data_IF_302180526736
#
_entry.id   IF_302180526736
#
_cell.length_a   1.000
_cell.length_b   1.000
_cell.length_c   1.000
_cell.angle_alpha   90.00
_cell.angle_beta   90.00
_cell.angle_gamma   90.00
#
_symmetry.space_group_name_H-M   'P 1'
#
loop_
_entity.id
_entity.type
_entity.pdbx_description
1 polymer ?
#
# COMPACT_ATOMS: atom_id res chain seq x y z
N UNK A 1 7.45 5.38 -21.92
CA UNK A 1 9.01 4.86 -21.61
C UNK A 1 9.42 6.40 -22.05
N UNK A 2 9.66 7.11 -23.40
CA UNK A 2 10.09 8.06 -23.93
C UNK A 2 9.65 9.76 -23.15
N UNK A 3 8.01 9.23 -22.90
CA UNK A 3 7.89 10.76 -22.02
C UNK A 3 8.42 10.35 -20.56
N UNK A 4 8.72 9.46 -20.45
CA UNK A 4 9.39 9.59 -18.58
C UNK A 4 10.59 9.70 -18.95
N UNK A 5 11.35 9.40 -19.61
CA UNK A 5 12.40 9.47 -19.61
C UNK A 5 13.05 11.21 -20.12
N UNK A 6 12.36 11.60 -20.68
CA UNK A 6 11.99 13.07 -21.18
C UNK A 6 11.71 13.98 -19.90
N UNK A 7 10.96 13.58 -18.79
CA UNK A 7 10.57 14.13 -18.30
C UNK A 7 11.77 14.00 -16.79
N UNK A 8 12.43 12.90 -16.70
CA UNK A 8 13.24 12.65 -16.00
C UNK A 8 14.48 13.78 -15.90
N UNK A 9 14.75 13.59 -17.75
CA UNK A 9 15.97 14.29 -17.64
C UNK A 9 15.50 16.26 -17.57
N UNK A 10 14.68 16.70 -17.58
CA UNK A 10 14.11 17.83 -18.09
C UNK A 10 14.65 18.37 -16.91
N UNK A 11 15.69 19.59 -16.50
CA UNK A 11 16.21 20.41 -15.85
C UNK A 11 17.22 19.97 -15.20
N UNK A 12 17.68 18.96 -15.67
CA UNK A 12 18.80 18.37 -14.91
C UNK A 12 20.42 18.43 -15.74
N UNK A 13 21.34 18.50 -15.07
CA UNK A 13 22.45 18.59 -15.25
C UNK A 13 23.48 17.92 -16.03
N UNK A 14 23.31 16.43 -15.04
CA UNK A 14 24.34 15.33 -15.23
C UNK A 14 23.08 13.89 -15.73
N UNK A 15 23.80 12.88 -15.97
CA UNK A 15 22.99 11.72 -15.89
C UNK A 15 22.73 11.05 -15.32
N UNK A 16 23.65 10.97 -13.99
CA UNK A 16 23.31 10.09 -12.65
C UNK A 16 21.89 10.54 -12.32
N UNK A 17 21.72 12.11 -12.00
CA UNK A 17 20.53 12.65 -11.32
C UNK A 17 19.40 12.22 -12.29
N UNK A 18 19.57 12.20 -13.41
CA UNK A 18 18.32 12.04 -14.45
C UNK A 18 18.08 10.65 -14.56
N UNK A 19 18.84 9.77 -14.19
CA UNK A 19 18.53 8.00 -13.96
C UNK A 19 18.12 7.80 -12.70
N UNK A 20 18.63 8.89 -11.64
CA UNK A 20 17.57 8.38 -10.51
C UNK A 20 16.39 8.98 -10.28
N UNK A 21 16.46 9.88 -11.17
CA UNK A 21 14.56 10.53 -11.57
C UNK A 21 13.71 8.86 -12.33
N UNK A 22 14.43 8.59 -13.01
CA UNK A 22 13.47 7.69 -14.09
C UNK A 22 13.27 6.27 -13.43
N UNK A 23 14.19 6.20 -12.36
CA UNK A 23 14.04 4.76 -11.62
C UNK A 23 13.58 5.02 -10.62
N UNK A 24 13.44 5.82 -9.88
CA UNK A 24 12.56 7.15 -8.81
C UNK A 24 13.20 6.86 -7.64
N UNK A 25 14.69 6.34 -7.20
CA UNK A 25 15.20 5.89 -6.44
C UNK A 25 14.88 7.03 -5.05
N UNK A 26 14.79 8.34 -5.00
CA UNK A 26 13.95 8.89 -3.64
C UNK A 26 12.70 9.19 -3.80
N UNK A 27 11.69 8.06 -4.88
CA UNK A 27 10.38 8.19 -4.64
C UNK A 27 9.77 7.13 -3.23
N UNK A 28 8.19 7.35 -2.73
CA UNK A 28 7.49 6.89 -2.06
C UNK A 28 7.03 5.92 -3.06
N UNK A 29 7.10 4.34 -3.24
CA UNK A 29 6.54 3.86 -4.21
C UNK A 29 5.14 3.13 -3.95
N UNK A 30 4.54 3.89 -4.51
CA UNK A 30 3.05 3.25 -4.58
C UNK A 30 2.69 1.80 -5.72
N UNK A 31 2.12 1.00 -4.68
CA UNK A 31 1.71 -0.11 -5.87
C UNK A 31 0.42 -0.99 -5.39
N UNK A 32 0.02 -1.96 -6.00
CA UNK A 32 -1.40 -3.26 -5.40
C UNK A 32 -0.06 -3.75 -4.31
N UNK A 33 -1.28 -4.63 -3.63
CA UNK A 33 -0.79 -5.81 -2.66
C UNK A 33 -0.03 -6.85 -3.66
N UNK A 34 -0.75 -7.47 -4.70
CA UNK A 34 -0.16 -7.78 -6.29
C UNK A 34 1.64 -7.66 -6.10
N UNK A 35 1.29 -6.51 -6.68
CA UNK A 35 2.89 -5.66 -7.19
C UNK A 35 3.61 -5.73 -6.06
N UNK A 36 3.31 -5.70 -4.47
CA UNK A 36 4.37 -5.91 -3.76
C UNK A 36 5.17 -7.31 -3.19
N UNK A 37 3.99 -8.40 -3.89
CA UNK A 37 4.89 -9.48 -3.47
C UNK A 37 6.55 -9.62 -3.91
N UNK A 38 7.38 -10.63 -3.14
CA UNK A 38 8.40 -10.55 -3.01
C UNK A 38 9.71 -9.31 -3.16
N UNK A 39 8.85 -7.90 -2.87
CA UNK A 39 9.45 -6.51 -2.28
C UNK A 39 9.17 -6.66 -0.39
N UNK A 40 10.33 -5.62 -0.10
CA UNK A 40 10.06 -5.29 1.57
C UNK A 40 10.50 -3.87 1.97
N UNK A 41 9.97 -3.17 2.75
CA UNK A 41 10.38 -1.60 2.88
C UNK A 41 10.16 -1.65 4.62
N UNK A 42 11.17 -0.77 4.90
CA UNK A 42 10.54 -0.36 6.02
C UNK A 42 9.55 -0.30 7.05
N UNK A 43 8.96 0.68 6.17
CA UNK A 43 7.28 0.95 6.57
C UNK A 43 6.61 0.53 5.63
N UNK A 44 5.45 -0.21 5.72
CA UNK A 44 4.53 -0.26 4.72
C UNK A 44 2.97 0.23 5.20
N UNK A 45 2.48 1.26 4.27
CA UNK A 45 1.08 1.97 4.40
C UNK A 45 -0.10 1.68 3.89
N UNK A 46 -1.09 0.26 4.11
CA UNK A 46 -2.65 0.27 3.68
C UNK A 46 -3.31 1.49 3.64
N UNK A 47 -3.32 1.65 2.32
CA UNK A 47 -4.15 2.96 1.88
C UNK A 47 -5.72 2.67 1.99
N UNK A 48 -6.52 2.76 2.68
CA UNK A 48 -7.84 2.40 2.31
C UNK A 48 -8.23 0.82 2.66
N UNK A 49 -8.35 0.48 3.77
CA UNK A 49 -9.05 -0.67 4.32
C UNK A 49 -10.51 -1.05 4.38
N UNK A 50 -10.97 -0.57 3.31
CA UNK A 50 -12.90 -0.85 3.56
C UNK A 50 -13.12 -1.62 2.02
N UNK A 51 -14.36 -1.67 2.07
CA UNK A 51 -15.40 -2.48 1.57
C UNK A 51 -15.17 -2.06 -0.45
N UNK A 52 -14.81 -0.87 -0.23
CA UNK A 52 -14.56 -0.86 -1.81
C UNK A 52 -13.83 -1.14 -2.12
N UNK A 53 -12.20 -0.69 -1.28
CA UNK A 53 -11.00 -1.01 -1.95
C UNK A 53 -10.68 -2.70 -1.90
N UNK A 54 -11.68 -3.27 -0.64
CA UNK A 54 -11.58 -4.80 -0.73
C UNK A 54 -12.85 -5.55 -1.50
N UNK A 55 -13.73 -5.03 -2.28
CA UNK A 55 -14.89 -5.23 -3.41
C UNK A 55 -14.56 -7.04 -3.52
N UNK A 56 -13.99 -8.01 -3.67
CA UNK A 56 -13.97 -9.31 -3.68
C UNK A 56 -13.85 -9.77 -2.19
N UNK A 57 -13.96 -9.44 -1.43
CA UNK A 57 -13.54 -9.95 0.08
C UNK A 57 -14.28 -10.87 0.43
N UNK A 58 -15.77 -10.72 -0.04
CA UNK A 58 -16.83 -11.97 0.32
C UNK A 58 -16.85 -13.06 -0.47
N UNK A 59 -16.18 -12.81 -1.85
CA UNK A 59 -16.05 -13.22 -2.63
C UNK A 59 -15.39 -15.10 -2.56
N UNK A 60 -14.02 -14.03 -2.76
CA UNK A 60 -13.30 -14.76 -2.38
C UNK A 60 -12.15 -14.68 -0.88
N UNK A 61 -12.49 -15.03 0.23
CA UNK A 61 -11.90 -14.39 1.58
C UNK A 61 -11.08 -15.16 2.03
N UNK A 62 -10.25 -16.22 1.60
CA UNK A 62 -9.94 -17.28 1.66
C UNK A 62 -8.31 -16.29 0.62
N UNK A 63 -8.73 -15.67 -0.19
CA UNK A 63 -7.64 -15.62 -1.78
C UNK A 63 -7.39 -13.92 -0.58
N UNK A 64 -8.38 -13.21 -0.55
CA UNK A 64 -8.03 -11.68 0.22
C UNK A 64 -7.61 -11.80 1.13
N UNK A 65 -8.05 -12.66 1.88
CA UNK A 65 -6.53 -12.41 3.56
C UNK A 65 -5.17 -12.95 2.79
N UNK A 66 -5.00 -14.12 2.30
CA UNK A 66 -4.06 -14.50 1.56
C UNK A 66 -3.23 -13.22 1.11
N UNK A 67 -3.63 -12.32 0.30
CA UNK A 67 -3.30 -11.34 0.11
C UNK A 67 -2.70 -10.32 0.88
N UNK A 68 -4.07 -10.14 1.74
CA UNK A 68 -3.75 -8.95 3.08
C UNK A 68 -2.67 -9.41 4.05
N UNK A 69 -1.91 -10.80 4.24
CA UNK A 69 -1.23 -11.37 4.52
C UNK A 69 0.40 -11.37 3.87
N UNK A 70 0.72 -11.30 2.42
CA UNK A 70 1.64 -11.09 1.56
C UNK A 70 1.86 -9.83 2.04
N UNK A 71 0.67 -8.68 1.79
CA UNK A 71 1.21 -7.23 1.90
C UNK A 71 1.83 -6.82 3.23
N UNK A 72 0.95 -7.99 4.11
CA UNK A 72 1.49 -7.17 5.65
C UNK A 72 2.89 -7.47 6.28
N UNK A 73 3.55 -9.13 5.37
CA UNK A 73 4.54 -9.31 5.15
C UNK A 73 5.83 -8.25 4.49
N UNK A 74 5.42 -7.34 4.13
CA UNK A 74 6.14 -6.49 3.06
C UNK A 74 6.74 -5.88 4.51
N UNK A 75 6.26 -5.36 5.59
CA UNK A 75 6.69 -4.14 6.45
C UNK A 75 7.79 -4.80 7.35
N UNK A 76 8.88 -4.53 6.97
CA UNK A 76 10.36 -4.78 8.30
C UNK A 76 10.00 -4.57 9.24
N UNK A 77 9.71 -3.68 9.88
CA UNK A 77 9.57 -2.68 11.04
C UNK A 77 8.06 -2.08 11.30
N UNK A 78 7.47 -1.73 10.30
CA UNK A 78 5.90 -1.02 10.81
C UNK A 78 5.12 -1.07 9.60
N UNK A 79 4.26 -1.29 10.36
CA UNK A 79 2.59 -1.43 8.86
C UNK A 79 1.66 -0.05 9.45
N UNK A 80 0.70 0.59 8.86
CA UNK A 80 0.33 1.28 9.08
C UNK A 80 -1.28 1.10 8.67
N UNK A 81 -2.02 1.17 9.12
CA UNK A 81 -3.73 0.85 8.02
C UNK A 81 -4.65 1.91 8.15
N UNK A 82 -4.86 2.67 6.97
CA UNK A 82 -5.78 3.68 6.86
C UNK A 82 -7.34 3.63 6.67
N UNK A 83 -8.02 4.15 6.62
CA UNK A 83 -9.85 4.04 6.17
C UNK A 83 -10.06 5.92 6.47
N UNK A 84 -11.13 5.72 5.81
CA UNK A 84 -12.46 6.86 5.79
C UNK A 84 -13.85 6.27 5.44
N UNK A 85 -14.24 6.86 6.53
CA UNK A 85 -15.79 6.84 6.26
C UNK A 85 -16.10 7.31 5.20
N UNK A 86 -16.14 8.50 4.18
CA UNK A 86 -16.55 8.73 3.80
C UNK A 86 -16.12 8.05 1.87
N UNK A 87 -15.93 7.37 1.97
CA UNK A 87 -15.31 6.45 0.64
C UNK A 87 -16.00 5.53 0.72
N UNK A 88 -16.14 4.38 2.34
CA UNK A 88 -16.55 3.01 1.89
C UNK A 88 -16.57 2.71 3.88
N UNK A 89 -17.83 1.42 3.58
CA UNK A 89 -18.05 0.96 4.93
C UNK A 89 -17.02 0.05 5.23
N UNK A 90 -16.79 -0.82 6.42
CA UNK A 90 -15.95 -1.97 6.87
C UNK A 90 -16.92 -3.15 7.55
N UNK A 91 -17.73 -3.06 6.75
CA UNK A 91 -18.99 -4.48 7.07
C UNK A 91 -18.42 -5.77 6.41
N UNK A 92 -17.97 -5.63 4.83
CA UNK A 92 -17.63 -6.56 4.96
C UNK A 92 -16.06 -7.34 4.90
N UNK A 93 -15.40 -6.55 5.10
CA UNK A 93 -13.67 -6.58 5.29
C UNK A 93 -13.42 -6.53 7.25
N UNK A 94 -14.89 -6.46 7.80
CA UNK A 94 -14.88 -6.55 9.58
C UNK A 94 -14.14 -7.54 9.84
N UNK A 95 -13.88 -9.11 9.49
CA UNK A 95 -12.86 -9.82 9.85
C UNK A 95 -11.35 -9.31 9.77
N UNK A 96 -10.91 -8.61 8.91
CA UNK A 96 -9.67 -8.05 9.17
C UNK A 96 -9.43 -7.09 10.21
N UNK A 97 -10.46 -6.43 10.86
CA UNK A 97 -10.42 -5.05 11.87
C UNK A 97 -10.45 -5.94 12.92
N UNK A 98 -11.22 -7.06 13.29
CA UNK A 98 -11.42 -8.14 14.42
C UNK A 98 -9.56 -8.54 14.54
N UNK A 99 -8.71 -9.52 13.57
CA UNK A 99 -7.77 -9.81 13.70
C UNK A 99 -6.84 -8.59 14.19
N UNK A 100 -6.69 -7.83 13.70
CA UNK A 100 -5.59 -5.98 13.74
C UNK A 100 -6.52 -5.73 15.51
N UNK A 101 -7.69 -5.89 15.96
CA UNK A 101 -7.59 -5.63 17.58
C UNK A 101 -7.30 -6.38 18.21
N UNK A 102 -7.70 -7.88 18.06
CA UNK A 102 -6.97 -9.02 18.50
C UNK A 102 -5.69 -9.13 18.98
N UNK A 103 -4.48 -8.49 17.56
CA UNK A 103 -3.03 -8.26 17.54
C UNK A 103 -2.68 -6.98 18.80
N UNK A 104 -3.48 -6.06 19.04
CA UNK A 104 -3.53 -4.69 20.06
C UNK A 104 -2.99 -3.76 19.01
N UNK A 105 -3.60 -3.79 18.22
CA UNK A 105 -3.42 -2.70 16.77
C UNK A 105 -4.48 -1.28 17.72
N UNK A 106 -3.90 -0.17 17.93
CA UNK A 106 -4.89 0.49 18.38
C UNK A 106 -5.13 1.49 17.15
N UNK A 107 -5.94 1.96 17.30
CA UNK A 107 -6.57 2.69 16.37
C UNK A 107 -6.73 4.36 16.53
N UNK A 108 -6.24 4.97 15.82
CA UNK A 108 -6.86 6.59 15.81
C UNK A 108 -7.58 7.19 15.16
N UNK A 109 -8.50 7.94 15.25
CA UNK A 109 -8.96 9.32 14.40
C UNK A 109 -8.28 10.28 14.46
N UNK A 110 -8.21 10.83 13.25
CA UNK A 110 -7.12 11.62 13.15
C UNK A 110 -8.54 12.61 12.07
N UNK A 111 -8.57 14.43 13.06
CA UNK A 111 -9.67 15.12 12.33
C UNK A 111 -9.19 15.72 10.96
#
# INVERSE_FOLDING_TARGET
MALHLQASAAGRTDWSAALDAYEGTHALPLMTLHKSKGLEYHTVIFVGLDDSAWWSFQQDTAESTAGFFVAFTRAKQRVVFTYTSERGTRTTVAPLYALLRLAGVQAHSIV
#
